data_IF_790582490922
#
_entry.id   IF_790582490922
#
_cell.length_a   1.000
_cell.length_b   1.000
_cell.length_c   1.000
_cell.angle_alpha   90.00
_cell.angle_beta   90.00
_cell.angle_gamma   90.00
#
_symmetry.space_group_name_H-M   'P 1'
#
loop_
_entity.id
_entity.type
_entity.pdbx_description
1 polymer ?
#
# COMPACT_ATOMS: atom_id res chain seq x y z
N UNK A 1 -8.50 -15.72 3.59
CA UNK A 1 -7.83 -14.54 4.19
C UNK A 1 -7.13 -13.91 2.49
N UNK A 2 -7.04 -12.88 3.16
CA UNK A 2 -6.44 -11.59 1.64
C UNK A 2 -5.18 -10.93 1.89
N UNK A 3 -4.29 -10.85 1.27
CA UNK A 3 -3.46 -9.73 1.62
C UNK A 3 -3.73 -8.65 0.81
N UNK A 4 -4.42 -7.66 1.06
CA UNK A 4 -4.62 -6.06 0.39
C UNK A 4 -2.98 -5.34 0.10
N UNK A 5 -2.48 -5.01 -0.79
CA UNK A 5 -2.07 -4.80 -1.37
C UNK A 5 -1.64 -3.35 -1.86
N UNK A 6 -1.16 -1.99 -1.43
CA UNK A 6 -1.42 -0.52 -2.13
C UNK A 6 -0.13 -0.15 -2.22
N UNK A 7 0.25 0.64 -3.14
CA UNK A 7 1.35 1.63 -3.57
C UNK A 7 0.68 2.88 -3.95
N UNK A 8 0.99 3.54 -3.26
CA UNK A 8 0.49 5.07 -3.27
C UNK A 8 1.55 6.12 -2.68
N UNK A 9 0.90 7.34 -2.84
CA UNK A 9 1.76 8.27 -3.06
C UNK A 9 2.51 8.20 -1.14
N UNK A 10 3.71 8.64 -0.96
CA UNK A 10 4.45 9.07 0.63
C UNK A 10 3.75 9.89 1.29
N UNK A 11 3.38 10.91 1.19
CA UNK A 11 2.34 11.53 2.05
C UNK A 11 0.43 11.20 2.27
N UNK A 12 0.25 10.12 2.11
CA UNK A 12 -0.93 9.81 2.27
C UNK A 12 -0.79 8.33 3.04
N UNK A 13 0.53 8.01 3.05
CA UNK A 13 0.27 6.87 4.42
C UNK A 13 -0.33 7.14 5.76
N UNK A 14 -0.23 8.47 5.94
CA UNK A 14 -0.94 8.16 7.50
C UNK A 14 -2.25 8.34 7.21
N UNK A 15 -2.75 9.31 6.72
CA UNK A 15 -3.91 9.49 6.24
C UNK A 15 -4.80 8.06 5.94
N UNK A 16 -4.17 7.00 5.05
CA UNK A 16 -4.55 5.65 5.14
C UNK A 16 -4.32 4.71 6.26
N UNK A 17 -3.64 5.08 7.34
CA UNK A 17 -3.04 4.47 8.47
C UNK A 17 -4.25 4.71 9.52
N UNK A 18 -4.54 5.87 9.86
CA UNK A 18 -6.17 6.48 10.47
C UNK A 18 -6.84 5.73 9.99
N UNK A 19 -7.25 5.90 8.54
CA UNK A 19 -8.68 5.28 8.03
C UNK A 19 -8.65 3.79 8.13
N UNK A 20 -7.71 3.15 8.12
CA UNK A 20 -7.63 1.31 8.52
C UNK A 20 -7.71 1.09 10.11
N UNK A 21 -7.36 1.91 11.07
CA UNK A 21 -7.63 1.88 12.34
C UNK A 21 -8.96 2.11 12.54
N UNK A 22 -9.71 3.21 12.31
CA UNK A 22 -11.13 3.22 12.15
C UNK A 22 -12.04 1.82 11.87
N UNK A 23 -11.58 0.95 10.91
CA UNK A 23 -11.74 -0.21 10.55
C UNK A 23 -11.25 -1.42 11.20
N UNK A 24 -10.50 -1.42 12.61
CA UNK A 24 -10.64 -2.33 13.56
C UNK A 24 -9.02 -2.75 12.68
N UNK A 25 -8.36 -2.47 11.89
CA UNK A 25 -7.10 -2.99 11.36
C UNK A 25 -6.09 -2.59 11.67
N UNK A 26 -5.67 -3.07 12.87
CA UNK A 26 -4.86 -2.41 13.86
C UNK A 26 -3.27 -3.30 13.20
N UNK A 27 -3.06 -4.11 12.29
CA UNK A 27 -1.66 -4.57 11.95
C UNK A 27 -1.40 -4.14 10.38
N UNK A 28 -0.39 -3.44 10.07
CA UNK A 28 -0.15 -3.81 8.42
C UNK A 28 1.65 -3.70 8.57
N UNK A 29 2.44 -4.39 7.11
CA UNK A 29 3.70 -3.79 6.98
C UNK A 29 4.14 -2.87 5.99
N UNK A 30 4.15 -1.88 6.27
CA UNK A 30 5.04 -0.62 4.69
C UNK A 30 6.54 -1.02 4.73
N UNK A 31 6.70 -0.78 3.32
CA UNK A 31 7.90 -0.59 2.54
C UNK A 31 8.36 0.50 1.89
N UNK A 32 9.39 0.93 1.57
CA UNK A 32 9.55 2.05 0.61
C UNK A 32 10.17 1.16 -0.71
N UNK A 33 9.36 1.65 -1.65
CA UNK A 33 9.34 1.25 -3.21
C UNK A 33 9.47 2.66 -4.29
N UNK A 34 9.63 2.07 -5.34
CA UNK A 34 10.15 3.08 -6.57
C UNK A 34 8.93 2.80 -7.59
N UNK A 35 8.29 3.34 -7.76
CA UNK A 35 7.30 3.54 -9.38
C UNK A 35 7.81 3.73 -10.54
N UNK A 36 7.33 3.12 -11.45
CA UNK A 36 7.87 3.62 -12.97
C UNK A 36 6.37 3.25 -13.80
N UNK A 37 5.79 4.21 -14.84
CA UNK A 37 4.76 4.66 -15.26
C UNK A 37 4.52 5.67 -15.92
N UNK A 38 3.33 6.34 -16.46
CA UNK A 38 2.45 7.19 -17.20
C UNK A 38 2.95 8.56 -16.52
N UNK A 39 3.67 8.14 -14.62
CA UNK A 39 4.02 9.50 -14.15
C UNK A 39 5.25 9.37 -14.60
N UNK A 40 5.83 10.15 -15.90
CA UNK A 40 6.87 10.22 -16.15
C UNK A 40 7.70 10.66 -15.66
N UNK A 41 9.39 10.19 -15.39
CA UNK A 41 9.87 10.87 -14.59
C UNK A 41 10.08 12.47 -14.90
N UNK A 42 10.62 13.01 -14.26
CA UNK A 42 11.51 14.48 -14.53
C UNK A 42 13.17 14.83 -14.87
N UNK A 43 13.32 15.22 -15.37
CA UNK A 43 14.51 15.53 -15.84
C UNK A 43 15.07 16.02 -14.41
N UNK A 44 16.27 15.45 -13.85
CA UNK A 44 16.74 16.47 -12.46
C UNK A 44 18.52 16.74 -13.10
N UNK A 45 18.96 17.69 -13.09
CA UNK A 45 20.31 18.46 -13.44
C UNK A 45 20.95 18.07 -12.22
N UNK A 46 22.23 17.18 -12.06
CA UNK A 46 22.83 17.14 -11.02
C UNK A 46 24.69 17.48 -11.69
N UNK A 47 24.97 17.76 -10.77
CA UNK A 47 26.56 18.88 -11.29
C UNK A 47 26.60 19.41 -13.00
N UNK A 48 25.54 19.40 -13.57
CA UNK A 48 25.46 20.05 -14.77
C UNK A 48 25.48 18.55 -15.78
N UNK A 49 24.89 17.68 -15.37
CA UNK A 49 24.42 16.67 -16.29
C UNK A 49 22.94 16.17 -15.93
N UNK A 50 22.35 16.27 -17.20
CA UNK A 50 20.77 16.31 -16.82
C UNK A 50 20.61 14.18 -16.68
N UNK A 51 19.65 14.11 -15.55
CA UNK A 51 19.55 12.65 -15.10
C UNK A 51 18.51 12.16 -15.64
N UNK A 52 17.31 11.19 -16.26
CA UNK A 52 16.70 11.12 -16.21
C UNK A 52 15.75 10.09 -15.22
N UNK A 53 15.59 10.70 -14.48
CA UNK A 53 14.96 10.15 -12.91
C UNK A 53 13.84 8.98 -13.05
N UNK A 54 14.30 7.66 -14.26
CA UNK A 54 13.21 7.19 -14.91
C UNK A 54 11.79 6.63 -13.21
N UNK A 55 12.38 6.47 -12.22
CA UNK A 55 11.73 6.07 -10.95
C UNK A 55 11.12 7.19 -9.98
N UNK A 56 9.79 7.24 -9.37
CA UNK A 56 9.33 7.88 -8.44
C UNK A 56 9.29 7.31 -7.14
N UNK A 57 9.85 7.90 -5.83
CA UNK A 57 9.16 7.32 -4.67
C UNK A 57 7.92 7.06 -4.69
N UNK A 58 7.38 6.23 -3.45
CA UNK A 58 6.21 5.11 -3.26
C UNK A 58 5.94 4.58 -2.28
N UNK A 59 4.76 4.54 -1.20
CA UNK A 59 4.93 3.48 -0.46
C UNK A 59 4.04 2.28 -0.49
N UNK A 60 4.64 1.29 -0.52
CA UNK A 60 3.57 -0.04 -0.32
C UNK A 60 3.67 -0.46 0.97
N UNK A 61 2.02 -0.39 1.16
CA UNK A 61 1.21 -0.94 2.20
C UNK A 61 0.64 -2.53 1.74
N UNK A 62 1.06 -3.54 2.96
CA UNK A 62 0.46 -4.70 3.03
C UNK A 62 -0.18 -5.27 3.93
N UNK A 63 -1.53 -5.36 4.26
CA UNK A 63 -2.07 -5.64 4.94
C UNK A 63 -3.13 -6.86 4.58
N UNK A 64 -2.99 -7.82 5.84
CA UNK A 64 -3.88 -8.97 5.66
C UNK A 64 -5.01 -9.03 6.47
N UNK A 65 -6.15 -9.32 5.95
CA UNK A 65 -7.46 -9.07 6.42
C UNK A 65 -8.33 -10.45 5.99
N UNK A 66 -9.59 -10.50 7.31
CA UNK A 66 -10.42 -11.60 6.61
C UNK A 66 -11.45 -11.37 5.02
N UNK A 67 -11.22 -12.35 4.22
CA UNK A 67 -12.52 -12.07 3.11
C UNK A 67 -13.96 -11.20 3.12
N UNK A 68 -14.63 -11.59 4.57
CA UNK A 68 -15.92 -10.19 4.11
C UNK A 68 -15.32 -8.92 4.30
N UNK A 69 -14.24 -8.39 4.65
CA UNK A 69 -14.09 -7.05 4.74
C UNK A 69 -12.61 -6.54 3.44
N UNK A 70 -12.33 -7.36 2.56
CA UNK A 70 -11.61 -7.12 1.46
C UNK A 70 -11.95 -5.55 0.64
N UNK A 71 -13.55 -5.92 0.10
CA UNK A 71 -13.75 -4.87 -0.57
C UNK A 71 -13.84 -3.03 0.56
N UNK A 72 -14.17 -3.32 1.73
CA UNK A 72 -14.42 -2.30 2.14
C UNK A 72 -13.05 -1.54 2.68
N UNK A 73 -11.89 -2.35 2.68
CA UNK A 73 -10.26 -2.11 2.70
C UNK A 73 -9.78 -1.41 1.52
N UNK A 74 -10.09 -2.06 0.49
CA UNK A 74 -9.62 -1.57 -0.80
C UNK A 74 -10.18 -0.19 -1.39
N UNK A 75 -11.66 -0.14 -0.95
CA UNK A 75 -12.23 1.05 -1.27
C UNK A 75 -12.05 2.21 -0.04
N UNK A 76 -11.50 2.14 0.96
CA UNK A 76 -11.08 2.61 1.48
C UNK A 76 -9.62 3.61 1.54
N UNK A 77 -8.88 2.29 1.14
CA UNK A 77 -7.51 3.09 0.83
C UNK A 77 -7.55 3.70 -0.43
N UNK A 78 -8.38 3.25 -1.36
CA UNK A 78 -8.66 4.28 -2.95
C UNK A 78 -9.26 5.30 -2.06
N UNK A 79 -10.34 5.19 -1.52
CA UNK A 79 -10.59 7.00 -1.16
C UNK A 79 -9.78 7.88 -0.73
N UNK A 80 -9.14 7.15 0.25
CA UNK A 80 -8.05 8.17 0.81
C UNK A 80 -7.03 8.83 0.66
N UNK A 81 -6.57 7.40 -0.64
CA UNK A 81 -5.47 7.54 -1.15
C UNK A 81 -5.45 8.88 -2.65
N UNK A 82 -6.85 8.73 -3.01
CA UNK A 82 -6.80 9.62 -4.41
C UNK A 82 -7.12 10.83 -4.32
N UNK A 83 -5.92 11.30 -4.98
CA UNK A 83 -6.18 13.16 -5.54
C UNK A 83 -6.58 13.52 -7.05
N UNK A 84 -6.68 12.25 -7.53
CA UNK A 84 -7.40 12.87 -8.84
C UNK A 84 -6.14 13.14 -10.14
N UNK A 85 -4.76 13.47 -9.37
CA UNK A 85 -3.84 12.93 -9.76
C UNK A 85 -2.98 11.87 -10.39
N UNK A 86 -2.50 11.69 -11.48
CA UNK A 86 -1.24 11.09 -12.15
C UNK A 86 -0.62 10.15 -10.80
N UNK A 87 -0.50 9.44 -10.89
CA UNK A 87 0.46 8.79 -9.54
C UNK A 87 -0.16 8.45 -8.81
N UNK A 88 -1.18 8.38 -8.41
CA UNK A 88 -1.95 8.20 -7.08
C UNK A 88 -1.72 6.77 -6.70
N UNK A 89 -1.30 5.81 -7.51
CA UNK A 89 -0.83 4.27 -6.96
C UNK A 89 -2.23 2.95 -7.77
N UNK A 90 -1.58 2.32 -7.25
CA UNK A 90 -2.62 1.10 -7.87
C UNK A 90 -2.93 -0.06 -6.04
N UNK A 91 -4.19 -0.60 -6.26
CA UNK A 91 -4.34 -1.27 -5.15
C UNK A 91 -4.67 -2.52 -5.52
N UNK A 92 -4.46 -3.69 -4.95
CA UNK A 92 -4.38 -5.07 -5.56
C UNK A 92 -4.69 -5.75 -4.32
N UNK A 93 -5.13 -6.93 -4.69
CA UNK A 93 -5.45 -8.17 -3.81
C UNK A 93 -4.65 -9.69 -4.05
N UNK A 94 -4.21 -10.63 -2.74
CA UNK A 94 -3.67 -11.55 -3.27
C UNK A 94 -4.55 -12.58 -2.30
N UNK A 95 -4.75 -14.32 -2.43
CA UNK A 95 -5.37 -14.99 -1.95
C UNK A 95 -4.16 -15.57 -0.64
N UNK A 96 -4.42 -16.01 0.41
CA UNK A 96 -3.70 -16.32 1.47
C UNK A 96 -3.98 -17.86 2.21
N UNK A 97 -3.38 -18.52 1.32
CA UNK A 97 -3.45 -20.22 2.13
C UNK A 97 -2.98 -20.02 3.34
N UNK A 98 -2.53 -20.00 4.12
CA UNK A 98 -1.73 -19.89 5.36
C UNK A 98 -1.12 -18.64 6.20
N UNK A 99 -1.91 -18.20 7.00
CA UNK A 99 -1.33 -17.25 8.06
C UNK A 99 -1.15 -17.94 9.48
N UNK A 100 -0.06 -17.76 10.39
CA UNK A 100 0.11 -18.24 11.17
C UNK A 100 0.90 -16.78 12.04
N UNK A 101 0.22 -16.38 13.29
CA UNK A 101 0.49 -15.69 14.40
C UNK A 101 2.09 -16.21 15.09
N UNK A 102 3.31 -15.44 15.01
CA UNK A 102 4.28 -16.32 15.81
C UNK A 102 4.56 -16.57 16.54
N UNK A 103 4.03 -15.59 17.62
CA UNK A 103 3.80 -15.45 18.95
C UNK A 103 3.23 -16.44 19.97
N UNK A 104 2.12 -17.40 19.10
CA UNK A 104 0.82 -17.45 19.61
C UNK A 104 0.94 -18.99 18.76
N UNK A 105 1.36 -19.05 17.83
CA UNK A 105 0.82 -20.08 16.68
C UNK A 105 -0.42 -20.29 16.28
N UNK A 106 -1.45 -19.38 16.73
CA UNK A 106 -2.78 -19.34 16.28
C UNK A 106 -2.52 -19.09 14.57
N UNK A 107 -3.67 -20.00 13.68
CA UNK A 107 -3.66 -20.14 12.77
C UNK A 107 -5.01 -19.12 11.72
N UNK A 108 -4.79 -19.23 10.57
CA UNK A 108 -6.09 -18.74 10.07
C UNK A 108 -6.69 -17.68 10.72
N UNK A 109 -7.84 -17.08 10.78
CA UNK A 109 -8.24 -15.96 10.91
C UNK A 109 -7.58 -15.47 12.28
N UNK A 110 -7.71 -16.34 13.13
CA UNK A 110 -7.26 -16.24 14.80
C UNK A 110 -5.88 -15.91 14.99
N UNK A 111 -5.31 -15.91 13.57
CA UNK A 111 -3.69 -15.22 13.42
C UNK A 111 -3.64 -13.60 13.01
N UNK A 112 -5.24 -13.04 12.94
CA UNK A 112 -5.06 -11.70 12.38
C UNK A 112 -5.21 -10.82 13.66
#
# INVERSE_FOLDING_TARGET
MKVVVAVIKPFKLDDVREALAKLEVHGMTVSEVQGFGRQSGHTEVYRGAEYQVSFVPKVKIEVVVDDGVVDQIVDTIVEISRTGKIGDGKVWVHSIEELVRVRTGERGTDAL
#
